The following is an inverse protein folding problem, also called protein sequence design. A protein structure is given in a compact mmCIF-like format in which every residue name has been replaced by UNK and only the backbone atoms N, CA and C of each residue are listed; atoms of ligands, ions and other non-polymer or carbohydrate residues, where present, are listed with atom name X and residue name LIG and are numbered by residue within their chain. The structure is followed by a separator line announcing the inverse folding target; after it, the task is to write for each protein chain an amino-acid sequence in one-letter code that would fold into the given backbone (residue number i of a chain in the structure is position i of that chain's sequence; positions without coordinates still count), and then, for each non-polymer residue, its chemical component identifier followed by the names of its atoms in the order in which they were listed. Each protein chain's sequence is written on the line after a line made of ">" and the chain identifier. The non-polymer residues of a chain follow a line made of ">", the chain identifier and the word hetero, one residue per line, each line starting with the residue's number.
data_IF_068818989012
#
_entry.id   IF_068818989012
#
_cell.length_a   1.000
_cell.length_b   1.000
_cell.length_c   1.000
_cell.angle_alpha   90.00
_cell.angle_beta   90.00
_cell.angle_gamma   90.00
#
_symmetry.space_group_name_H-M   'P 1'
#
loop_
_entity.id
_entity.type
_entity.pdbx_description
1 polymer ?
#
# COMPACT_ATOMS: atom_id res chain seq x y z
N UNK A 1 48.74 -41.24 -12.99
CA UNK A 1 48.44 -39.34 -12.34
C UNK A 1 48.32 -38.70 -13.30
N UNK A 2 47.20 -38.41 -13.64
CA UNK A 2 46.76 -37.03 -13.55
C UNK A 2 45.72 -36.84 -13.33
N UNK A 3 45.46 -35.46 -12.30
CA UNK A 3 44.55 -34.90 -11.34
C UNK A 3 43.84 -33.87 -12.30
N UNK A 4 42.51 -33.61 -12.90
CA UNK A 4 41.82 -32.52 -14.06
C UNK A 4 40.92 -32.37 -12.40
N UNK A 5 41.36 -30.71 -11.90
CA UNK A 5 40.97 -30.47 -10.82
C UNK A 5 39.71 -29.85 -11.47
N UNK A 6 38.65 -29.92 -11.06
CA UNK A 6 37.12 -29.76 -10.96
C UNK A 6 36.64 -27.84 -10.64
N UNK A 7 36.83 -27.25 -11.35
CA UNK A 7 36.28 -25.78 -10.83
C UNK A 7 34.95 -25.16 -11.41
N UNK A 8 34.42 -25.63 -10.09
CA UNK A 8 33.03 -25.34 -9.83
C UNK A 8 33.00 -23.98 -9.03
N UNK A 9 32.70 -23.17 -10.27
CA UNK A 9 32.31 -21.38 -9.86
C UNK A 9 30.80 -21.66 -9.29
N UNK A 10 30.70 -21.38 -8.05
CA UNK A 10 29.18 -21.25 -7.10
C UNK A 10 29.19 -20.12 -6.84
N UNK A 11 27.81 -19.63 -8.01
CA UNK A 11 27.32 -18.32 -8.11
C UNK A 11 26.33 -18.26 -6.55
N UNK A 12 27.20 -17.56 -5.51
CA UNK A 12 26.52 -17.32 -4.26
C UNK A 12 24.85 -16.64 -5.31
N UNK A 13 23.72 -17.11 -5.24
CA UNK A 13 22.44 -16.70 -5.28
C UNK A 13 22.46 -15.57 -3.63
N UNK A 14 22.43 -15.02 -4.00
CA UNK A 14 21.73 -13.44 -3.15
C UNK A 14 20.56 -13.83 -3.00
N UNK A 15 19.69 -14.78 -1.92
CA UNK A 15 18.95 -15.10 -1.64
C UNK A 15 18.14 -13.16 -1.26
N UNK A 16 17.36 -12.13 -1.84
CA UNK A 16 16.70 -11.52 -1.10
C UNK A 16 15.66 -11.95 -0.34
N UNK A 17 15.66 -11.38 1.26
CA UNK A 17 14.95 -11.61 2.14
C UNK A 17 13.72 -11.32 1.20
N UNK A 18 12.39 -12.31 1.53
CA UNK A 18 11.63 -12.67 1.29
C UNK A 18 11.04 -10.60 1.73
N UNK A 19 9.95 -9.80 0.69
CA UNK A 19 9.37 -8.61 1.53
C UNK A 19 8.19 -8.91 2.33
N UNK A 20 8.28 -9.91 2.63
CA UNK A 20 6.96 -10.37 3.46
C UNK A 20 6.86 -10.05 4.97
N UNK A 21 8.41 -9.83 5.17
CA UNK A 21 8.31 -9.44 6.79
C UNK A 21 8.45 -7.87 7.07
N UNK A 22 8.80 -7.10 5.76
CA UNK A 22 8.78 -5.43 5.83
C UNK A 22 7.23 -4.65 6.35
N UNK A 23 7.28 -3.93 7.14
CA UNK A 23 6.37 -2.67 7.20
C UNK A 23 6.37 -1.44 7.35
N UNK A 24 5.62 -0.23 6.66
CA UNK A 24 5.90 0.84 6.90
C UNK A 24 4.96 1.44 7.90
N UNK A 25 4.95 1.99 8.67
CA UNK A 25 4.41 2.42 10.00
C UNK A 25 4.05 4.16 9.44
N UNK A 26 2.45 3.97 9.43
CA UNK A 26 1.62 5.34 8.87
C UNK A 26 1.39 5.87 9.36
N UNK A 27 0.96 5.60 10.71
CA UNK A 27 0.33 5.95 11.71
C UNK A 27 0.73 5.69 13.35
N UNK A 28 1.45 6.77 14.43
CA UNK A 28 1.28 6.09 15.72
C UNK A 28 0.37 6.99 16.51
N UNK A 29 -0.19 6.09 17.20
CA UNK A 29 -0.85 6.29 18.63
C UNK A 29 -0.30 6.62 19.64
N UNK A 30 0.45 5.58 19.99
CA UNK A 30 1.11 5.53 21.14
C UNK A 30 2.63 4.40 20.60
N UNK A 31 3.48 4.16 22.07
CA UNK A 31 4.40 3.15 21.82
C UNK A 31 3.98 1.34 21.49
N UNK A 32 2.35 1.17 22.06
CA UNK A 32 2.13 -0.44 21.88
C UNK A 32 0.66 -0.38 20.41
N UNK A 33 0.40 0.90 20.24
CA UNK A 33 -0.50 1.38 19.29
C UNK A 33 -0.22 1.89 18.31
N UNK A 34 -0.18 1.61 17.02
CA UNK A 34 0.59 2.23 15.93
C UNK A 34 -0.60 1.29 14.48
N UNK A 35 -0.28 1.87 13.38
CA UNK A 35 -1.23 1.14 11.98
C UNK A 35 0.26 1.34 11.17
N UNK A 36 0.12 0.54 10.13
CA UNK A 36 0.75 0.83 8.87
C UNK A 36 0.29 -0.92 7.98
N UNK A 37 1.19 -0.33 6.76
CA UNK A 37 1.11 -1.22 5.86
C UNK A 37 1.97 -2.39 5.20
N UNK A 38 2.09 -3.77 4.88
CA UNK A 38 3.18 -4.43 4.64
C UNK A 38 3.52 -4.14 3.06
N UNK A 39 5.08 -4.15 3.08
CA UNK A 39 5.53 -4.21 1.48
C UNK A 39 5.25 -4.65 0.49
N UNK A 40 4.95 -5.99 0.88
CA UNK A 40 4.70 -6.85 0.12
C UNK A 40 2.83 -6.61 -0.76
N UNK A 41 1.87 -5.61 0.19
CA UNK A 41 1.00 -4.90 -0.52
C UNK A 41 0.75 -3.25 -0.99
N UNK A 42 2.03 -3.07 -0.87
CA UNK A 42 2.37 -1.77 -1.57
C UNK A 42 1.74 -1.09 -3.12
N UNK A 43 2.10 -1.95 -3.75
CA UNK A 43 1.45 -1.72 -5.10
C UNK A 43 -0.19 -2.00 -5.60
N UNK A 44 -0.82 -2.73 -4.19
CA UNK A 44 -2.24 -2.74 -4.49
C UNK A 44 -2.63 -1.15 -3.69
N UNK A 45 -2.24 -0.74 -2.56
CA UNK A 45 -2.28 0.71 -2.08
C UNK A 45 -2.15 1.53 -3.34
N UNK A 46 -1.11 1.52 -3.92
CA UNK A 46 -0.88 2.67 -5.32
C UNK A 46 -1.86 2.57 -5.71
N UNK A 47 -2.49 1.43 -6.35
CA UNK A 47 -3.11 1.20 -7.13
C UNK A 47 -4.90 1.30 -6.81
N UNK A 48 -4.92 1.31 -5.50
CA UNK A 48 -6.19 1.78 -4.86
C UNK A 48 -6.35 3.42 -4.62
N UNK A 49 -5.03 4.44 -4.24
CA UNK A 49 -5.56 5.44 -4.69
C UNK A 49 -5.31 5.90 -5.70
N UNK A 50 -4.64 5.53 -6.84
CA UNK A 50 -5.06 6.03 -8.52
C UNK A 50 -6.13 5.91 -8.90
N UNK A 51 -6.88 5.15 -8.28
CA UNK A 51 -8.46 4.27 -8.86
C UNK A 51 -9.35 5.03 -8.31
N UNK A 52 -8.94 6.01 -6.72
CA UNK A 52 -9.76 7.48 -6.22
C UNK A 52 -9.50 8.43 -6.70
N UNK A 53 -8.22 8.42 -7.50
CA UNK A 53 -7.87 9.96 -8.11
C UNK A 53 -8.50 9.78 -9.47
N UNK A 54 -8.39 8.78 -10.27
CA UNK A 54 -9.47 8.42 -11.18
C UNK A 54 -10.99 8.94 -11.14
N UNK A 55 -11.67 8.32 -10.19
CA UNK A 55 -12.85 8.50 -10.01
C UNK A 55 -13.42 9.99 -9.72
N UNK A 56 -13.18 10.27 -8.75
CA UNK A 56 -12.91 11.89 -8.10
C UNK A 56 -12.01 12.82 -8.85
N UNK A 57 -11.37 13.14 -9.69
CA UNK A 57 -10.68 14.22 -10.67
C UNK A 57 -11.27 13.75 -11.70
N UNK A 58 -11.87 12.61 -12.49
CA UNK A 58 -12.60 12.80 -13.62
C UNK A 58 -14.01 12.77 -13.88
N UNK A 59 -14.37 13.39 -12.84
CA UNK A 59 -16.29 13.11 -13.17
C UNK A 59 -16.38 14.29 -13.57
N UNK A 60 -17.35 14.49 -14.36
CA UNK A 60 -18.10 15.13 -14.76
C UNK A 60 -19.45 15.11 -14.73
N UNK A 61 -19.54 14.44 -13.67
CA UNK A 61 -20.76 13.64 -13.18
C UNK A 61 -21.15 14.38 -11.66
N UNK A 62 -21.33 15.54 -11.63
CA UNK A 62 -21.38 16.29 -10.01
C UNK A 62 -22.74 15.85 -9.48
N UNK A 63 -23.07 14.99 -9.75
CA UNK A 63 -24.62 14.54 -8.55
C UNK A 63 -24.32 12.96 -7.90
N UNK A 64 -23.64 12.25 -7.66
CA UNK A 64 -23.61 10.88 -7.21
C UNK A 64 -22.54 10.71 -6.24
N UNK A 65 -21.82 11.44 -6.43
CA UNK A 65 -20.53 11.28 -5.23
C UNK A 65 -20.62 12.54 -4.17
N UNK A 66 -21.62 13.08 -3.85
CA UNK A 66 -21.78 14.23 -3.10
C UNK A 66 -22.86 13.28 -2.02
N UNK A 67 -22.01 12.71 -1.05
CA UNK A 67 -22.81 11.71 0.03
C UNK A 67 -23.15 13.17 0.74
N UNK A 68 -24.53 13.28 0.83
CA UNK A 68 -25.01 14.12 1.48
C UNK A 68 -25.31 13.58 3.51
N UNK A 69 -24.99 12.72 3.48
CA UNK A 69 -24.85 12.48 4.66
C UNK A 69 -23.96 11.81 5.08
N UNK A 70 -23.11 12.03 6.32
CA UNK A 70 -22.14 11.00 6.93
C UNK A 70 -22.70 10.50 8.20
N UNK A 71 -22.75 9.49 8.21
CA UNK A 71 -23.24 8.25 8.81
C UNK A 71 -22.48 7.74 9.83
N UNK A 72 -22.32 7.41 10.65
CA UNK A 72 -20.81 6.78 11.77
C UNK A 72 -21.10 5.25 11.18
N UNK A 73 -19.51 4.72 11.41
CA UNK A 73 -19.16 2.87 11.07
C UNK A 73 -19.23 3.16 9.42
N UNK A 74 -20.22 4.12 8.57
CA UNK A 74 -20.07 3.88 7.22
C UNK A 74 -18.67 4.64 6.18
N UNK A 75 -17.98 3.85 5.57
CA UNK A 75 -16.71 3.94 4.72
C UNK A 75 -17.11 5.12 3.84
N UNK A 76 -16.48 6.57 3.63
CA UNK A 76 -16.70 7.40 2.75
C UNK A 76 -15.29 7.58 2.01
N UNK A 77 -15.38 8.29 1.22
CA UNK A 77 -13.66 8.87 0.69
C UNK A 77 -14.02 10.60 1.43
N UNK A 78 -12.69 10.82 1.20
CA UNK A 78 -12.31 12.67 1.66
C UNK A 78 -10.87 12.65 0.89
N UNK A 79 -11.21 14.36 0.55
CA UNK A 79 -9.17 14.30 -0.21
C UNK A 79 -8.94 14.89 1.05
N UNK A 80 -7.78 14.60 1.24
CA UNK A 80 -6.87 15.00 2.29
C UNK A 80 -5.52 16.04 1.36
N UNK A 81 -5.22 16.90 1.24
CA UNK A 81 -4.46 17.78 0.11
C UNK A 81 -4.67 17.09 -1.34
N UNK A 82 -3.73 16.44 -1.97
CA UNK A 82 -4.09 16.19 -3.51
C UNK A 82 -4.47 14.60 -3.45
N UNK A 83 -4.65 13.81 -2.74
CA UNK A 83 -5.10 12.80 -2.11
C UNK A 83 -6.57 12.60 -2.11
N UNK A 84 -6.98 11.21 -2.08
CA UNK A 84 -8.05 10.46 -1.49
C UNK A 84 -7.93 9.96 -0.90
N UNK A 85 -8.74 9.50 0.01
CA UNK A 85 -8.52 8.41 1.02
C UNK A 85 -9.80 7.51 1.62
N UNK A 86 -9.95 6.86 1.70
CA UNK A 86 -10.98 5.97 2.80
C UNK A 86 -10.75 5.90 3.68
N UNK A 87 -11.83 6.42 4.43
CA UNK A 87 -12.12 6.66 6.12
C UNK A 87 -13.06 5.71 6.66
N UNK A 88 -13.48 5.72 7.95
CA UNK A 88 -14.25 5.33 8.11
C UNK A 88 -14.41 5.96 9.77
N UNK A 89 -16.47 6.77 9.78
CA UNK A 89 -16.23 7.94 10.84
C UNK A 89 -16.43 7.16 12.06
N UNK A 90 -15.77 8.10 13.10
CA UNK A 90 -16.33 7.49 14.26
C UNK A 90 -16.55 8.39 15.39
#
# INVERSE_FOLDING_TARGET
>A
TSTDSSSSSSSEIQTLPPQDGYYTITHVYSAIEFYGHSQGREKELDAFYKHLEDIYNNNTNDQSLSVHFFMEGIPCVIQQGDKYHRVIIK
#
